data_IF_192046727650
#
_entry.id   IF_192046727650
#
_cell.length_a   1.000
_cell.length_b   1.000
_cell.length_c   1.000
_cell.angle_alpha   90.00
_cell.angle_beta   90.00
_cell.angle_gamma   90.00
#
_symmetry.space_group_name_H-M   'P 1'
#
loop_
_entity.id
_entity.type
_entity.pdbx_description
1 polymer ?
#
# COMPACT_ATOMS: atom_id res chain seq x y z
N UNK A 1 10.52 -6.16 -11.29
CA UNK A 1 9.81 -5.46 -10.41
C UNK A 1 9.21 -6.03 -9.80
N UNK A 2 8.54 -6.10 -8.84
CA UNK A 2 7.76 -6.97 -7.46
C UNK A 2 6.09 -5.88 -7.46
N UNK A 3 5.49 -6.29 -7.71
CA UNK A 3 4.26 -5.86 -7.81
C UNK A 3 3.03 -6.38 -6.72
N UNK A 4 2.77 -5.69 -5.71
CA UNK A 4 1.36 -5.98 -4.74
C UNK A 4 0.18 -5.11 -4.55
N UNK A 5 -1.23 -5.93 -5.13
CA UNK A 5 -2.21 -5.56 -4.29
C UNK A 5 -3.03 -5.83 -3.29
N UNK A 6 -3.16 -4.24 -2.63
CA UNK A 6 -3.74 -4.42 -1.26
C UNK A 6 -5.26 -3.27 -1.22
N UNK A 7 -5.90 -3.74 -0.66
CA UNK A 7 -7.65 -3.33 -0.10
C UNK A 7 -7.27 -2.69 1.03
N UNK A 8 -8.32 -1.32 1.13
CA UNK A 8 -8.35 -1.20 2.26
C UNK A 8 -9.97 0.22 2.50
N UNK A 9 -9.71 1.12 3.47
CA UNK A 9 -10.76 1.90 3.71
C UNK A 9 -10.84 2.86 2.91
N UNK A 10 -9.46 3.61 2.67
CA UNK A 10 -9.34 4.58 1.89
C UNK A 10 -7.80 4.52 1.20
N UNK A 11 -7.19 5.45 0.45
CA UNK A 11 -5.95 5.24 -0.11
C UNK A 11 -4.80 5.46 0.66
N UNK A 12 -5.12 6.36 1.76
CA UNK A 12 -4.18 6.57 2.79
C UNK A 12 -3.70 5.82 3.74
N UNK A 13 -4.93 5.11 4.04
CA UNK A 13 -4.98 4.01 5.22
C UNK A 13 -4.06 2.97 4.45
N UNK A 14 -4.20 2.40 3.32
CA UNK A 14 -3.84 1.15 2.40
C UNK A 14 -2.49 1.56 2.52
N UNK A 15 -1.82 2.71 1.85
CA UNK A 15 -0.76 3.19 2.01
C UNK A 15 0.00 3.32 3.54
N UNK A 16 -0.55 3.78 4.28
CA UNK A 16 0.59 3.57 5.48
C UNK A 16 0.38 2.74 6.10
N UNK A 17 -0.74 1.70 5.74
CA UNK A 17 -0.47 -0.18 6.67
C UNK A 17 0.74 -0.72 5.63
N UNK A 18 0.89 -0.72 4.28
CA UNK A 18 1.81 -1.33 3.12
C UNK A 18 3.30 -0.69 3.69
N UNK A 19 3.25 0.33 4.06
CA UNK A 19 4.57 1.24 4.71
C UNK A 19 4.89 0.60 5.65
N UNK A 20 4.10 0.15 6.75
CA UNK A 20 4.37 -0.35 8.34
C UNK A 20 4.65 -1.98 8.21
N UNK A 21 3.62 -2.75 7.13
CA UNK A 21 4.10 -3.68 6.92
C UNK A 21 5.32 -5.01 6.37
N UNK A 22 5.98 -3.65 5.51
CA UNK A 22 7.00 -4.11 4.40
C UNK A 22 8.54 -2.86 5.17
N UNK A 23 7.91 -2.12 6.11
CA UNK A 23 9.00 -1.41 6.84
C UNK A 23 9.63 0.04 5.75
N UNK A 24 8.59 0.05 4.86
CA UNK A 24 9.16 0.74 3.61
C UNK A 24 8.60 2.54 3.99
N UNK A 25 9.54 3.29 3.23
CA UNK A 25 9.20 4.90 3.08
C UNK A 25 8.27 5.03 1.85
N UNK A 26 7.34 6.21 2.08
CA UNK A 26 7.06 6.77 0.37
C UNK A 26 7.75 6.57 -0.64
N UNK A 27 9.26 6.87 -0.63
CA UNK A 27 10.26 6.98 -1.60
C UNK A 27 10.96 5.69 -1.80
N UNK A 28 10.18 4.39 -1.60
CA UNK A 28 10.71 3.01 -1.59
C UNK A 28 10.22 2.63 -2.53
N UNK A 29 8.96 3.40 -3.10
CA UNK A 29 8.21 2.45 -4.07
C UNK A 29 7.21 3.52 -4.68
N UNK A 30 6.42 2.61 -5.84
CA UNK A 30 5.93 3.34 -6.44
C UNK A 30 3.96 3.11 -6.27
N UNK A 31 2.87 3.75 -6.46
CA UNK A 31 1.40 3.43 -6.21
C UNK A 31 0.91 3.91 -7.48
N UNK A 32 -0.03 2.76 -7.89
CA UNK A 32 -1.43 3.29 -8.60
C UNK A 32 -2.87 3.19 -7.54
N UNK A 33 -3.73 3.78 -7.88
CA UNK A 33 -5.22 3.53 -7.49
C UNK A 33 -5.86 2.72 -8.64
N UNK A 34 -6.26 1.75 -7.82
CA UNK A 34 -6.64 0.61 -9.45
C UNK A 34 -8.15 1.20 -8.98
N UNK A 35 -8.40 1.32 -7.57
CA UNK A 35 -10.00 1.53 -7.54
C UNK A 35 -10.18 2.67 -6.29
N UNK A 36 -10.66 3.64 -6.11
CA UNK A 36 -10.60 4.66 -5.23
C UNK A 36 -11.62 3.85 -4.20
N UNK A 37 -12.40 2.37 -4.43
CA UNK A 37 -13.66 2.27 -3.30
C UNK A 37 -15.28 3.34 -3.50
N UNK A 38 -15.50 2.75 -2.75
CA UNK A 38 -17.11 3.70 -3.17
C UNK A 38 -17.24 3.55 -1.36
N UNK A 39 -17.30 4.73 -1.00
CA UNK A 39 -18.37 4.73 0.44
C UNK A 39 -20.19 4.58 0.26
N UNK A 40 -20.86 3.77 0.81
CA UNK A 40 -21.84 2.87 1.02
C UNK A 40 -22.71 3.77 1.89
N UNK A 41 -24.16 4.43 1.99
CA UNK A 41 -24.81 5.03 2.50
C UNK A 41 -24.98 4.11 4.04
N UNK A 42 -24.43 5.09 5.33
CA UNK A 42 -24.68 4.54 6.76
C UNK A 42 -23.55 3.74 7.10
N UNK A 43 -22.60 3.45 5.87
CA UNK A 43 -21.65 2.21 5.72
C UNK A 43 -21.85 0.88 5.60
N UNK A 44 -22.78 0.80 4.94
CA UNK A 44 -23.34 -1.03 4.34
C UNK A 44 -23.48 -0.65 2.67
N UNK A 45 -22.68 -1.54 2.26
CA UNK A 45 -22.75 -1.56 0.60
C UNK A 45 -21.53 -0.58 0.15
N UNK A 46 -20.52 -0.23 0.79
CA UNK A 46 -19.09 -0.18 0.15
C UNK A 46 -18.16 -0.79 -0.27
N UNK A 47 -17.49 -0.58 -1.50
CA UNK A 47 -16.59 -1.27 -2.28
C UNK A 47 -15.03 -0.51 -1.41
N UNK A 48 -14.13 -1.30 -1.25
CA UNK A 48 -12.62 -1.12 -0.61
C UNK A 48 -12.43 -0.30 -1.72
N UNK A 49 -11.09 0.71 -1.35
CA UNK A 49 -10.32 0.85 -2.02
C UNK A 49 -9.18 0.21 -2.33
N UNK A 50 -8.75 -0.32 -3.68
CA UNK A 50 -7.85 -0.96 -4.26
C UNK A 50 -6.79 -0.40 -5.08
N UNK A 51 -5.49 -0.48 -4.23
CA UNK A 51 -4.34 0.56 -4.35
C UNK A 51 -3.03 -1.08 -4.97
N UNK A 52 -2.40 -0.70 -6.39
CA UNK A 52 -1.48 -1.30 -6.64
C UNK A 52 0.23 -0.70 -6.27
N UNK A 53 0.70 -1.88 -5.85
CA UNK A 53 2.36 -1.21 -4.90
C UNK A 53 3.00 -1.92 -6.01
N UNK A 54 4.14 -1.32 -6.47
CA UNK A 54 5.31 -1.61 -7.43
C UNK A 54 6.37 -1.44 -6.62
N UNK A 55 7.31 -2.53 -6.37
CA UNK A 55 8.63 -2.18 -5.57
C UNK A 55 9.88 -2.39 -6.43
N UNK A 56 11.03 -2.07 -6.49
CA UNK A 56 11.87 -2.61 -7.19
C UNK A 56 12.54 -4.13 -6.61
N UNK A 57 12.89 -4.68 -7.09
CA UNK A 57 13.42 -6.72 -6.65
C UNK A 57 14.58 -6.28 -6.16
N UNK A 58 13.93 -6.15 -4.59
CA UNK A 58 14.97 -5.80 -3.49
C UNK A 58 15.98 -7.28 -3.69
N UNK A 59 16.86 -8.30 -4.52
CA UNK A 59 17.72 -8.81 -3.43
C UNK A 59 18.48 -8.08 -2.28
N UNK A 60 18.07 -8.74 -1.51
CA UNK A 60 18.34 -8.94 -0.37
C UNK A 60 19.50 -7.59 0.19
N UNK A 61 19.29 -6.66 0.56
CA UNK A 61 20.25 -5.79 1.56
C UNK A 61 19.48 -4.64 1.74
N UNK A 62 19.23 -4.31 3.26
CA UNK A 62 19.56 -3.25 3.70
C UNK A 62 19.32 -3.77 5.47
N UNK A 63 20.47 -3.65 5.44
CA UNK A 63 20.97 -4.09 7.44
C UNK A 63 20.38 -2.97 8.44
N UNK A 64 19.81 -3.30 9.26
CA UNK A 64 19.14 -2.27 10.07
C UNK A 64 20.58 -1.77 10.70
N UNK A 65 20.34 -0.67 10.82
CA UNK A 65 21.53 1.10 11.36
C UNK A 65 20.96 1.09 12.34
N UNK A 66 21.25 0.18 13.52
CA UNK A 66 21.31 1.03 14.63
C UNK A 66 22.39 1.51 15.25
N UNK A 67 22.33 2.77 15.39
CA UNK A 67 23.45 3.31 16.09
C UNK A 67 23.24 3.41 17.25
#
# INVERSE_FOLDING_TARGET
MTTIEKKGKSTSHVISDFMKEYKLKLEDFKFEVVDEGKKGFLGFGGKPTTIRFTMPDVTETSKPNDK
#
